data_IF_727718398368
#
_entry.id   IF_727718398368
#
_cell.length_a   1.000
_cell.length_b   1.000
_cell.length_c   1.000
_cell.angle_alpha   90.00
_cell.angle_beta   90.00
_cell.angle_gamma   90.00
#
_symmetry.space_group_name_H-M   'P 1'
#
loop_
_entity.id
_entity.type
_entity.pdbx_description
1 polymer ?
#
# COMPACT_ATOMS: atom_id res chain seq x y z
N UNK A 1 11.64 2.78 10.82
CA UNK A 1 10.17 3.46 10.29
C UNK A 1 9.63 2.24 10.29
N UNK A 2 8.24 1.68 10.94
CA UNK A 2 7.57 0.98 10.71
C UNK A 2 7.40 0.32 8.93
N UNK A 3 7.64 -0.92 8.81
CA UNK A 3 7.11 -1.16 7.76
C UNK A 3 5.91 -1.00 6.62
N UNK A 4 4.58 -0.31 7.64
CA UNK A 4 3.44 0.03 7.31
C UNK A 4 3.75 1.86 7.25
N UNK A 5 4.26 2.56 7.82
CA UNK A 5 4.86 3.80 7.74
C UNK A 5 5.64 4.01 5.88
N UNK A 6 6.88 3.26 5.72
CA UNK A 6 7.45 3.07 4.31
C UNK A 6 6.19 2.78 3.22
N UNK A 7 5.17 2.06 3.51
CA UNK A 7 4.34 1.66 2.64
C UNK A 7 3.61 3.12 2.20
N UNK A 8 2.90 3.62 3.32
CA UNK A 8 1.90 4.78 3.18
C UNK A 8 2.81 5.92 2.46
N UNK A 9 4.32 5.95 2.88
CA UNK A 9 4.99 7.05 2.58
C UNK A 9 5.13 7.21 0.94
N UNK A 10 5.47 5.56 0.38
CA UNK A 10 5.71 5.48 -0.80
C UNK A 10 4.36 6.09 -1.47
N UNK A 11 3.24 5.57 -1.34
CA UNK A 11 2.30 5.90 -2.18
C UNK A 11 2.05 7.08 -2.37
N UNK A 12 2.08 8.22 -1.23
CA UNK A 12 1.84 9.23 -0.90
C UNK A 12 2.87 10.37 -2.20
N UNK A 13 4.10 9.82 -2.23
CA UNK A 13 5.57 9.76 -3.21
C UNK A 13 4.72 9.61 -4.69
N UNK A 14 4.06 8.63 -4.76
CA UNK A 14 3.60 8.69 -6.27
C UNK A 14 2.32 9.28 -6.47
N UNK A 15 1.75 9.91 -5.55
CA UNK A 15 0.41 10.35 -5.65
C UNK A 15 0.85 11.64 -5.97
N UNK A 16 2.06 12.38 -5.49
CA UNK A 16 2.62 13.12 -6.04
C UNK A 16 3.12 13.91 -7.20
N UNK A 17 3.54 12.55 -7.76
CA UNK A 17 4.35 12.25 -8.72
C UNK A 17 3.23 12.37 -10.03
N UNK A 18 2.28 11.84 -9.55
CA UNK A 18 1.21 11.52 -10.96
C UNK A 18 0.20 12.48 -10.53
N UNK A 19 0.00 13.81 -9.50
CA UNK A 19 -0.34 14.71 -9.63
C UNK A 19 0.43 15.97 -10.62
N UNK A 20 1.88 16.00 -10.45
CA UNK A 20 2.42 16.86 -11.49
C UNK A 20 2.03 16.38 -13.22
N UNK A 21 1.50 14.93 -13.44
CA UNK A 21 1.34 13.97 -14.38
C UNK A 21 -0.15 14.62 -14.88
N UNK A 22 -0.88 15.53 -14.07
CA UNK A 22 -2.23 15.80 -14.25
C UNK A 22 -3.35 14.12 -14.38
N UNK A 23 -2.66 13.41 -13.63
CA UNK A 23 -3.53 11.78 -13.70
C UNK A 23 -3.86 11.90 -12.49
N UNK A 24 -5.13 12.32 -12.55
CA UNK A 24 -6.21 12.91 -11.29
C UNK A 24 -6.56 10.88 -10.74
N UNK A 25 -6.65 10.34 -11.86
CA UNK A 25 -7.20 8.52 -11.63
C UNK A 25 -6.28 7.89 -10.54
N UNK A 26 -4.85 8.09 -11.11
CA UNK A 26 -3.56 7.71 -10.06
C UNK A 26 -3.64 8.57 -9.21
N UNK A 27 -3.71 9.35 -8.79
CA UNK A 27 -3.66 10.30 -7.68
C UNK A 27 -4.16 9.80 -6.49
N UNK A 28 -6.01 9.73 -6.95
CA UNK A 28 -6.88 9.12 -6.05
C UNK A 28 -6.62 7.91 -5.76
N UNK A 29 -6.17 6.80 -6.91
CA UNK A 29 -5.95 5.49 -6.39
C UNK A 29 -4.85 5.37 -5.23
N UNK A 30 -3.60 6.27 -5.47
CA UNK A 30 -2.35 6.03 -4.75
C UNK A 30 -2.77 6.31 -3.07
N UNK A 31 -3.61 7.59 -3.02
CA UNK A 31 -4.15 7.96 -1.70
C UNK A 31 -5.26 7.22 -0.99
N UNK A 32 -6.20 6.53 -1.88
CA UNK A 32 -6.81 5.30 -1.51
C UNK A 32 -6.06 4.58 -0.50
N UNK A 33 -4.90 3.80 -1.45
CA UNK A 33 -4.07 3.07 -0.81
C UNK A 33 -3.42 3.43 0.25
N UNK A 34 -3.31 4.28 0.79
CA UNK A 34 -2.15 4.90 1.65
C UNK A 34 -3.68 4.74 2.89
N UNK A 35 -4.66 5.39 2.66
CA UNK A 35 -6.02 5.31 3.75
C UNK A 35 -6.13 4.15 4.36
N UNK A 36 -6.22 2.59 3.50
CA UNK A 36 -6.58 1.49 3.26
C UNK A 36 -5.57 1.23 4.39
N UNK A 37 -4.52 1.43 4.20
CA UNK A 37 -3.28 0.93 5.30
C UNK A 37 -3.36 1.09 6.87
N UNK A 38 -3.91 2.78 6.95
CA UNK A 38 -4.01 3.99 8.05
C UNK A 38 -5.35 2.73 8.36
N UNK A 39 -6.37 2.40 7.68
CA UNK A 39 -7.43 2.22 8.27
C UNK A 39 -7.32 0.85 8.51
N UNK A 40 -6.24 -0.12 7.69
CA UNK A 40 -5.94 -1.63 8.17
C UNK A 40 -6.74 -2.80 7.56
N UNK A 41 -7.44 -1.65 6.12
CA UNK A 41 -7.97 -3.13 5.04
C UNK A 41 -6.71 -3.31 4.44
N UNK A 42 -5.64 -2.37 4.34
CA UNK A 42 -4.84 -3.19 3.34
C UNK A 42 -3.50 -3.01 4.45
N UNK A 43 -2.26 -4.01 3.94
CA UNK A 43 -1.01 -4.15 4.92
C UNK A 43 0.01 -3.59 4.58
N UNK A 44 0.06 -3.13 3.24
CA UNK A 44 1.03 -2.10 2.51
C UNK A 44 2.23 -3.72 2.05
N UNK A 45 2.79 -2.69 1.00
CA UNK A 45 3.40 -3.30 -0.33
C UNK A 45 5.24 -4.18 0.36
N UNK A 46 5.21 -3.45 1.47
CA UNK A 46 6.53 -3.95 2.25
C UNK A 46 5.96 -4.72 3.21
N UNK A 47 5.00 -5.31 3.57
CA UNK A 47 4.72 -6.03 4.61
C UNK A 47 4.44 -7.64 3.90
N UNK A 48 4.73 -7.65 2.57
CA UNK A 48 3.92 -8.65 1.15
C UNK A 48 4.40 -10.11 1.67
N UNK A 49 5.53 -10.22 2.58
CA UNK A 49 6.58 -11.67 2.83
C UNK A 49 5.57 -12.40 4.00
N UNK A 50 5.18 -11.50 5.15
CA UNK A 50 4.27 -12.16 5.84
C UNK A 50 3.20 -13.05 5.92
N UNK A 51 2.24 -12.12 4.99
CA UNK A 51 1.26 -12.55 4.77
C UNK A 51 0.86 -13.76 3.51
N UNK A 52 1.74 -13.84 2.78
CA UNK A 52 1.80 -14.68 1.49
C UNK A 52 2.23 -15.82 1.91
N UNK A 53 3.52 -15.70 3.02
CA UNK A 53 3.58 -16.74 3.95
C UNK A 53 2.35 -17.32 4.52
N UNK A 54 1.87 -16.79 5.79
CA UNK A 54 0.59 -16.99 6.42
C UNK A 54 -0.57 -17.34 5.57
N UNK A 55 -1.22 -16.95 4.22
CA UNK A 55 -2.08 -17.37 3.19
C UNK A 55 -1.28 -18.98 3.05
N UNK A 56 0.17 -19.17 2.51
CA UNK A 56 0.21 -20.30 1.87
C UNK A 56 0.28 -21.52 2.95
N UNK A 57 0.52 -21.07 4.60
CA UNK A 57 0.14 -21.83 5.13
C UNK A 57 -1.17 -22.64 5.46
N UNK A 58 -2.29 -21.63 5.39
CA UNK A 58 -3.53 -21.91 5.65
C UNK A 58 -4.52 -22.87 4.07
N UNK A 59 -3.39 -22.52 3.19
CA UNK A 59 -4.03 -23.04 1.87
C UNK A 59 -3.68 -24.74 1.75
N UNK A 60 -2.88 -24.81 2.23
CA UNK A 60 -1.95 -26.13 1.91
C UNK A 60 -2.64 -26.95 3.60
N UNK A 61 -3.56 -26.69 3.95
CA UNK A 61 -4.48 -27.36 5.18
C UNK A 61 -5.56 -27.55 5.04
#
# INVERSE_FOLDING_TARGET
>A
MDKRDLSIRAYLIEAKYYLGESNNKRVLEYIQYALDIVEGTRIGDFEDEYINQYRKELKEK
#
